data_IF_315311052812
#
_entry.id   IF_315311052812
#
_cell.length_a   1.000
_cell.length_b   1.000
_cell.length_c   1.000
_cell.angle_alpha   90.00
_cell.angle_beta   90.00
_cell.angle_gamma   90.00
#
_symmetry.space_group_name_H-M   'P 1'
#
loop_
_entity.id
_entity.type
_entity.pdbx_description
1 polymer ?
#
# COMPACT_ATOMS: atom_id res chain seq x y z
N UNK A 1 -4.05 -10.18 4.21
CA UNK A 1 -4.58 -10.61 2.89
C UNK A 1 -3.80 -10.27 1.90
N UNK A 2 -3.73 -10.75 0.62
CA UNK A 2 -2.66 -10.30 -0.62
C UNK A 2 -4.11 -9.63 -1.44
N UNK A 3 -2.91 -8.52 -2.06
CA UNK A 3 -4.12 -7.88 -3.35
C UNK A 3 -2.56 -7.11 -4.17
N UNK A 4 -3.07 -6.21 -5.31
CA UNK A 4 -2.24 -5.98 -5.94
C UNK A 4 -2.38 -4.35 -5.89
N UNK A 5 -1.36 -3.99 -6.48
CA UNK A 5 -0.78 -2.28 -6.24
C UNK A 5 -2.09 -1.72 -7.04
N UNK A 6 -2.54 -1.95 -8.27
CA UNK A 6 -3.52 -1.78 -8.79
C UNK A 6 -5.17 -1.79 -8.53
N UNK A 7 -5.26 -2.83 -7.83
CA UNK A 7 -6.47 -2.82 -6.86
C UNK A 7 -6.47 -1.66 -5.64
N UNK A 8 -5.13 -1.81 -5.04
CA UNK A 8 -5.17 -0.69 -3.95
C UNK A 8 -5.68 0.62 -4.66
N UNK A 9 -4.88 1.05 -5.85
CA UNK A 9 -5.29 2.52 -6.40
C UNK A 9 -6.58 2.58 -6.71
N UNK A 10 -7.50 1.58 -7.11
CA UNK A 10 -8.57 1.59 -7.36
C UNK A 10 -9.45 1.72 -6.50
N UNK A 11 -9.51 1.64 -5.28
CA UNK A 11 -9.99 1.98 -4.16
C UNK A 11 -9.48 1.92 -2.73
N UNK A 12 -8.82 3.48 -2.39
CA UNK A 12 -7.40 3.40 -2.00
C UNK A 12 -8.71 3.48 -0.45
N UNK A 13 -10.14 3.70 -0.18
CA UNK A 13 -10.53 3.89 1.17
C UNK A 13 -10.66 2.72 1.44
N UNK A 14 -9.97 1.24 1.27
CA UNK A 14 -10.38 0.07 1.81
C UNK A 14 -9.13 0.05 2.44
N UNK A 15 -8.54 1.05 2.17
CA UNK A 15 -6.72 0.87 2.78
C UNK A 15 -6.78 1.96 3.97
N UNK A 16 -5.06 2.13 4.65
CA UNK A 16 -4.70 2.78 5.78
C UNK A 16 -3.38 2.44 5.83
N UNK A 17 -2.69 3.44 6.19
CA UNK A 17 -1.13 3.85 6.56
C UNK A 17 -0.81 3.65 7.41
N UNK A 18 0.14 2.76 8.58
CA UNK A 18 0.67 2.99 9.89
C UNK A 18 1.02 4.08 9.78
N UNK A 19 1.30 4.84 10.74
CA UNK A 19 2.06 5.93 11.48
C UNK A 19 3.27 5.65 11.84
N UNK A 20 3.47 4.21 12.05
CA UNK A 20 4.97 3.82 13.12
C UNK A 20 5.94 3.84 12.24
N UNK A 21 5.06 3.03 11.19
CA UNK A 21 6.24 1.98 9.95
C UNK A 21 5.93 2.77 8.31
N UNK A 22 4.75 3.24 8.19
CA UNK A 22 4.43 3.69 6.80
C UNK A 22 3.74 2.46 5.94
N UNK A 23 3.36 1.08 6.53
CA UNK A 23 3.14 0.14 6.11
C UNK A 23 1.49 -0.19 5.01
N UNK A 24 1.56 0.23 4.27
CA UNK A 24 0.08 -0.11 4.01
C UNK A 24 -1.31 -1.29 4.72
N UNK A 25 -2.27 -1.49 4.98
CA UNK A 25 -3.02 -1.91 5.73
C UNK A 25 -4.57 -2.20 5.22
N UNK A 26 -5.07 -3.40 5.29
CA UNK A 26 -6.62 -2.81 4.94
C UNK A 26 -7.25 -2.20 6.49
N UNK A 27 -8.36 -2.00 6.06
CA UNK A 27 -9.10 -0.93 6.78
C UNK A 27 -9.61 -1.76 8.54
N UNK A 28 -10.03 -2.80 7.98
CA UNK A 28 -10.49 -3.75 9.06
C UNK A 28 -9.35 -4.25 10.41
N UNK A 29 -8.44 -3.88 9.75
CA UNK A 29 -7.22 -4.55 10.83
C UNK A 29 -7.03 -3.64 12.24
N UNK A 30 -6.82 -3.87 13.22
CA UNK A 30 -6.63 -3.29 14.12
C UNK A 30 -5.25 -3.43 14.31
N UNK A 31 -4.22 -3.94 13.81
CA UNK A 31 -2.71 -3.61 14.16
C UNK A 31 -2.38 -3.72 12.88
N UNK A 32 -0.91 -3.33 12.32
CA UNK A 32 -0.11 -3.30 11.49
C UNK A 32 0.44 -4.71 11.50
N UNK A 33 0.08 -4.66 10.22
CA UNK A 33 0.69 -6.05 9.48
C UNK A 33 1.85 -6.55 9.90
N UNK A 34 2.75 -5.43 9.78
CA UNK A 34 4.17 -5.44 9.76
C UNK A 34 4.99 -5.22 11.01
N UNK A 35 4.65 -3.94 11.48
CA UNK A 35 4.59 -3.72 13.08
C UNK A 35 4.02 -3.62 13.93
N UNK A 36 3.03 -4.01 14.55
CA UNK A 36 1.64 -4.31 15.47
C UNK A 36 1.29 -2.76 16.00
N UNK A 37 1.86 -1.61 15.37
CA UNK A 37 1.29 -0.71 15.83
C UNK A 37 -0.29 -0.41 15.54
N UNK A 38 -1.12 0.39 16.22
CA UNK A 38 -1.98 0.38 16.48
C UNK A 38 -2.43 2.10 15.88
N UNK A 39 -1.80 2.95 15.51
CA UNK A 39 -1.88 4.31 15.08
C UNK A 39 -1.99 4.36 13.59
N UNK A 40 -2.98 4.95 12.79
CA UNK A 40 -3.41 4.78 11.12
C UNK A 40 -3.63 6.28 10.91
N UNK A 41 -2.47 6.34 9.61
CA UNK A 41 -3.28 6.74 8.93
C UNK A 41 -4.51 6.51 7.50
N UNK A 42 -6.14 7.26 7.87
CA UNK A 42 -6.70 6.79 7.03
C UNK A 42 -7.48 7.60 5.82
N UNK A 43 -6.49 8.63 5.07
CA UNK A 43 -6.35 9.69 4.13
C UNK A 43 -6.07 8.95 3.02
N UNK A 44 -7.62 8.80 1.79
CA UNK A 44 -7.34 8.25 0.57
C UNK A 44 -5.77 8.88 -0.15
N UNK A 45 -5.56 10.20 0.39
CA UNK A 45 -4.42 10.67 -0.21
C UNK A 45 -2.84 10.16 0.24
N UNK A 46 -2.87 9.65 1.77
CA UNK A 46 -1.96 8.84 2.21
C UNK A 46 -1.76 7.70 1.08
N UNK A 47 -2.65 6.79 1.14
CA UNK A 47 -2.55 5.62 0.86
C UNK A 47 -2.46 5.51 -0.86
N UNK A 48 -2.72 6.91 -1.64
CA UNK A 48 -2.76 7.22 -3.14
C UNK A 48 -0.61 7.03 -3.30
N UNK A 49 -0.19 7.92 -2.77
CA UNK A 49 1.04 8.51 -2.19
C UNK A 49 1.64 6.90 -1.47
N UNK A 50 1.83 6.41 -0.83
CA UNK A 50 2.10 5.24 -0.36
C UNK A 50 2.23 4.02 -2.18
N UNK A 51 0.76 4.02 -2.78
CA UNK A 51 1.25 3.88 -3.65
C UNK A 51 1.80 3.77 -4.96
N UNK A 52 1.77 5.33 -5.38
CA UNK A 52 2.66 6.09 -6.39
C UNK A 52 4.56 5.54 -6.05
N UNK A 53 4.57 5.65 -4.69
CA UNK A 53 6.27 5.44 -4.13
C UNK A 53 6.38 3.98 -4.16
N UNK A 54 5.79 3.26 -3.98
CA UNK A 54 5.66 1.59 -4.58
C UNK A 54 5.81 1.55 -6.36
N UNK A 55 4.89 1.92 -7.00
CA UNK A 55 5.10 2.21 -8.00
C UNK A 55 6.56 2.46 -8.75
N UNK A 56 6.92 3.87 -8.16
CA UNK A 56 8.41 4.30 -8.89
C UNK A 56 9.10 3.07 -8.43
N UNK A 57 9.08 2.73 -6.90
CA UNK A 57 10.28 2.05 -6.43
C UNK A 57 10.59 0.69 -7.55
N UNK A 58 9.40 0.13 -7.94
CA UNK A 58 9.19 -1.37 -8.52
C UNK A 58 9.78 -0.78 -10.17
N UNK A 59 9.41 0.18 -10.94
CA UNK A 59 9.74 1.11 -11.78
C UNK A 59 11.31 1.16 -12.13
N UNK A 60 11.40 2.12 -11.36
CA UNK A 60 12.84 3.04 -11.45
C UNK A 60 14.09 2.00 -10.87
N UNK A 61 13.58 1.32 -9.74
CA UNK A 61 14.79 0.48 -9.44
C UNK A 61 14.94 -0.70 -9.40
N UNK A 62 13.34 -1.27 -9.59
CA UNK A 62 13.84 -2.83 -9.63
C UNK A 62 13.05 -3.11 -11.57
N UNK A 63 13.39 -2.19 -12.17
CA UNK A 63 13.62 -2.31 -13.77
C UNK A 63 12.00 -2.42 -14.27
N UNK A 64 10.77 -2.50 -13.28
CA UNK A 64 9.30 -3.16 -14.02
C UNK A 64 9.16 -2.97 -15.09
N UNK A 65 8.07 -2.62 -15.52
CA UNK A 65 7.03 -2.01 -16.90
C UNK A 65 5.96 -1.61 -16.26
N UNK A 66 5.17 -0.70 -16.44
CA UNK A 66 3.92 -0.05 -15.96
C UNK A 66 2.98 -1.69 -15.73
N UNK A 67 3.05 -2.18 -16.85
CA UNK A 67 2.01 -3.40 -16.62
C UNK A 67 2.68 -4.38 -15.40
N UNK A 68 3.41 -4.56 -15.17
CA UNK A 68 4.56 -5.66 -14.19
C UNK A 68 3.98 -4.90 -12.97
N UNK A 69 4.34 -3.47 -12.71
CA UNK A 69 4.14 -3.29 -11.28
C UNK A 69 2.34 -3.13 -10.93
N UNK A 70 1.55 -2.99 -12.12
CA UNK A 70 0.33 -2.97 -11.56
C UNK A 70 0.23 -4.20 -11.11
N UNK A 71 0.51 -5.44 -10.99
CA UNK A 71 0.32 -6.84 -10.97
C UNK A 71 1.46 -7.12 -9.22
N UNK A 72 2.01 -6.24 -9.34
CA UNK A 72 2.62 -6.31 -7.91
C UNK A 72 1.76 -6.83 -6.64
N UNK A 73 1.99 -8.02 -6.12
CA UNK A 73 1.06 -7.79 -4.98
C UNK A 73 1.56 -7.86 -3.41
N UNK A 74 1.18 -6.89 -2.79
CA UNK A 74 1.69 -6.92 -1.62
C UNK A 74 0.45 -7.55 -0.48
N UNK A 75 0.98 -7.86 1.15
CA UNK A 75 0.44 -8.21 1.88
C UNK A 75 -0.19 -6.88 3.26
N UNK A 76 -1.55 -6.99 3.22
CA UNK A 76 -2.33 -5.91 3.72
C UNK A 76 -3.39 -6.37 5.06
#
# INVERSE_FOLDING_TARGET
>A
MKVTLDKIASQPSDYKICKECGYINFYENEVCVMCQGDEFDESEESVIRWVDNEYQYRIETEGYTEREADNVVVEV
#
